data_IF_505670840674
#
_entry.id   IF_505670840674
#
_cell.length_a   1.000
_cell.length_b   1.000
_cell.length_c   1.000
_cell.angle_alpha   90.00
_cell.angle_beta   90.00
_cell.angle_gamma   90.00
#
_symmetry.space_group_name_H-M   'P 1'
#
loop_
_entity.id
_entity.type
_entity.pdbx_description
1 polymer ?
#
# COMPACT_ATOMS: atom_id res chain seq x y z
N UNK A 1 57.38 -16.93 0.90
CA UNK A 1 55.94 -16.95 0.11
C UNK A 1 55.09 -16.65 1.04
N UNK A 2 54.22 -15.83 0.81
CA UNK A 2 52.98 -15.06 1.80
C UNK A 2 52.07 -15.92 0.75
N UNK A 3 51.19 -16.28 2.18
CA UNK A 3 49.86 -17.01 2.05
C UNK A 3 48.20 -15.60 2.15
N UNK A 4 48.49 -15.61 1.48
CA UNK A 4 47.26 -14.40 1.38
C UNK A 4 45.95 -14.78 1.77
N UNK A 5 45.35 -14.77 2.49
CA UNK A 5 44.41 -15.33 3.44
C UNK A 5 42.86 -14.71 2.32
N UNK A 6 41.97 -15.52 1.60
CA UNK A 6 40.96 -14.58 0.92
C UNK A 6 40.04 -14.38 1.81
N UNK A 7 40.02 -13.16 2.57
CA UNK A 7 38.78 -12.77 3.41
C UNK A 7 37.42 -12.71 2.56
N UNK A 8 36.45 -13.86 3.40
CA UNK A 8 35.61 -13.93 3.28
C UNK A 8 34.61 -12.86 3.46
N UNK A 9 34.22 -12.55 2.46
CA UNK A 9 33.20 -11.21 2.52
C UNK A 9 32.29 -11.66 3.01
N UNK A 10 31.75 -11.39 4.24
CA UNK A 10 30.51 -11.84 4.99
C UNK A 10 29.55 -11.49 3.94
N UNK A 11 28.62 -12.32 3.48
CA UNK A 11 27.36 -11.60 2.23
C UNK A 11 26.19 -11.20 3.34
N UNK A 12 26.35 -9.58 2.89
CA UNK A 12 24.97 -9.23 4.32
C UNK A 12 23.90 -10.27 3.70
N UNK A 13 23.17 -10.86 4.88
CA UNK A 13 21.92 -11.46 4.85
C UNK A 13 20.82 -10.44 3.65
N UNK A 14 21.10 -10.89 2.47
CA UNK A 14 19.56 -10.30 1.80
C UNK A 14 18.14 -10.37 2.35
N UNK A 15 17.26 -9.89 2.77
CA UNK A 15 16.48 -9.76 2.92
C UNK A 15 15.36 -10.74 2.05
N UNK A 16 14.80 -11.31 2.54
CA UNK A 16 13.76 -12.17 1.24
C UNK A 16 12.94 -11.72 -0.13
N UNK A 17 12.95 -10.18 0.36
CA UNK A 17 12.14 -9.51 -0.93
C UNK A 17 13.59 -9.07 -1.50
N UNK A 18 14.47 -8.90 -1.19
CA UNK A 18 15.61 -9.11 -2.12
C UNK A 18 16.20 -9.97 -3.67
N UNK A 19 15.69 -11.18 -2.71
CA UNK A 19 15.99 -12.05 -3.77
C UNK A 19 14.35 -12.24 -4.94
N UNK A 20 13.66 -11.38 -4.86
CA UNK A 20 12.37 -11.39 -5.64
C UNK A 20 13.34 -11.37 -7.02
N UNK A 21 13.33 -11.86 -7.79
CA UNK A 21 13.95 -11.77 -9.76
C UNK A 21 13.18 -11.11 -10.45
N UNK A 22 13.80 -9.61 -10.93
CA UNK A 22 13.27 -8.54 -11.59
C UNK A 22 11.95 -9.03 -12.45
N UNK A 23 11.74 -10.46 -12.62
CA UNK A 23 10.34 -11.51 -13.67
C UNK A 23 8.65 -10.86 -12.49
N UNK A 24 9.16 -10.69 -11.70
CA UNK A 24 8.08 -10.82 -10.96
C UNK A 24 7.47 -8.91 -10.18
N UNK A 25 8.52 -8.24 -10.38
CA UNK A 25 8.68 -7.34 -10.04
C UNK A 25 7.29 -5.84 -10.58
N UNK A 26 7.16 -6.67 -11.86
CA UNK A 26 5.94 -5.32 -12.64
C UNK A 26 4.52 -5.76 -12.68
N UNK A 27 4.22 -6.70 -11.57
CA UNK A 27 2.64 -7.00 -11.34
C UNK A 27 1.99 -6.61 -9.88
N UNK A 28 1.45 -5.99 -9.94
CA UNK A 28 0.53 -5.42 -8.93
C UNK A 28 0.01 -6.26 -8.27
N UNK A 29 -0.17 -6.57 -6.59
CA UNK A 29 -0.23 -7.35 -5.71
C UNK A 29 -1.03 -6.88 -4.88
N UNK A 30 -0.94 -5.91 -4.69
CA UNK A 30 -2.09 -5.35 -3.71
C UNK A 30 -2.16 -3.71 -3.83
N UNK A 31 -3.20 -3.33 -3.65
CA UNK A 31 -3.61 -1.35 -3.59
C UNK A 31 -3.91 -1.37 -1.94
N UNK A 32 -2.90 -0.23 -1.30
CA UNK A 32 -3.11 0.30 -0.32
C UNK A 32 -4.21 1.29 0.16
N UNK A 33 -5.11 1.83 0.22
CA UNK A 33 -5.68 2.85 0.34
C UNK A 33 -5.58 3.88 1.70
N UNK A 34 -5.62 5.04 1.39
CA UNK A 34 -5.61 5.85 2.51
C UNK A 34 -6.66 6.63 3.12
N UNK A 35 -6.88 5.81 4.24
CA UNK A 35 -8.83 5.73 4.64
C UNK A 35 -8.79 7.15 4.95
N UNK A 36 -7.96 8.07 5.30
CA UNK A 36 -7.92 9.43 5.92
C UNK A 36 -8.42 10.64 4.49
N UNK A 37 -8.05 10.18 3.45
CA UNK A 37 -8.36 10.69 2.85
C UNK A 37 -9.24 10.11 1.07
N UNK A 38 -8.80 9.05 1.00
CA UNK A 38 -9.61 8.13 0.14
C UNK A 38 -10.81 7.55 0.44
N UNK A 39 -11.34 6.89 1.79
CA UNK A 39 -12.71 6.58 2.26
C UNK A 39 -13.27 7.66 2.01
N UNK A 40 -14.75 7.06 1.80
CA UNK A 40 -15.99 8.45 2.33
C UNK A 40 -16.03 8.25 3.68
N UNK A 41 -16.67 9.51 4.07
CA UNK A 41 -17.40 9.52 5.10
C UNK A 41 -18.65 9.01 5.30
N UNK A 42 -19.07 8.25 6.10
CA UNK A 42 -20.22 7.16 5.60
C UNK A 42 -21.14 8.19 6.27
N UNK A 43 -21.17 9.25 7.23
CA UNK A 43 -22.33 9.90 7.76
C UNK A 43 -22.88 10.81 6.48
N UNK A 44 -21.45 11.31 5.54
CA UNK A 44 -21.78 12.39 4.91
C UNK A 44 -22.23 12.10 3.70
N UNK A 45 -21.53 11.03 3.09
CA UNK A 45 -21.47 11.07 1.49
C UNK A 45 -22.27 9.52 0.87
N UNK A 46 -22.57 8.77 2.38
CA UNK A 46 -22.92 7.19 1.80
C UNK A 46 -22.24 6.37 1.13
N UNK A 47 -21.98 5.36 1.36
CA UNK A 47 -21.41 3.62 0.55
C UNK A 47 -21.67 4.51 -0.96
N UNK A 48 -20.55 4.49 -1.53
CA UNK A 48 -20.34 4.92 -2.84
C UNK A 48 -20.28 3.62 -3.69
N UNK A 49 -21.40 3.51 -4.36
CA UNK A 49 -21.64 2.26 -5.51
C UNK A 49 -20.21 2.16 -5.97
N UNK A 50 -19.31 3.06 -6.44
CA UNK A 50 -18.13 3.16 -7.35
C UNK A 50 -16.92 2.59 -6.41
N UNK A 51 -16.89 2.45 -5.03
CA UNK A 51 -15.82 1.84 -3.70
C UNK A 51 -16.35 0.92 -3.66
N UNK A 52 -17.20 0.40 -3.67
CA UNK A 52 -17.33 -1.14 -3.60
C UNK A 52 -17.26 -1.81 -4.92
N UNK A 53 -17.51 -1.35 -6.09
CA UNK A 53 -17.55 -2.11 -7.42
C UNK A 53 -15.68 -2.05 -7.53
N UNK A 54 -15.18 -0.94 -7.27
CA UNK A 54 -13.77 -0.93 -7.17
C UNK A 54 -12.48 -2.34 -6.82
N UNK A 55 -13.46 -1.96 -4.97
CA UNK A 55 -12.58 -3.14 -4.21
C UNK A 55 -13.19 -4.42 -4.79
N UNK A 56 -14.08 -4.78 -5.23
CA UNK A 56 -14.80 -6.19 -5.65
C UNK A 56 -13.93 -6.21 -7.16
N UNK A 57 -13.95 -5.53 -8.20
CA UNK A 57 -13.09 -5.53 -9.00
C UNK A 57 -11.35 -5.73 -8.78
N UNK A 58 -10.86 -5.70 -7.30
CA UNK A 58 -9.32 -5.98 -7.49
C UNK A 58 -9.29 -7.29 -7.02
N UNK A 59 -10.41 -7.58 -5.76
CA UNK A 59 -10.72 -9.27 -5.18
C UNK A 59 -10.75 -9.92 -6.64
N UNK A 60 -11.46 -9.94 -7.11
CA UNK A 60 -11.70 -10.83 -8.67
C UNK A 60 -10.38 -10.90 -9.51
N UNK A 61 -9.73 -9.58 -9.83
CA UNK A 61 -8.48 -9.84 -10.11
C UNK A 61 -7.33 -10.55 -9.20
N UNK A 62 -7.29 -11.07 -7.96
CA UNK A 62 -6.80 -10.73 -7.03
C UNK A 62 -5.54 -10.44 -6.46
N UNK A 63 -6.05 -9.14 -6.53
CA UNK A 63 -4.88 -7.80 -5.96
C UNK A 63 -5.66 -7.67 -4.63
N UNK A 64 -4.96 -7.78 -3.61
CA UNK A 64 -5.52 -7.75 -2.17
C UNK A 64 -5.74 -6.37 -1.82
N UNK A 65 -6.52 -6.15 -1.24
CA UNK A 65 -6.82 -4.80 -0.22
C UNK A 65 -6.82 -4.65 1.05
N UNK A 66 -5.75 -3.24 0.85
CA UNK A 66 -5.27 -2.97 2.62
C UNK A 66 -5.74 -2.07 2.77
N UNK A 67 -5.36 -1.07 4.11
CA UNK A 67 -5.61 0.08 4.51
C UNK A 67 -4.85 0.75 5.47
N UNK A 68 -4.49 1.61 5.25
CA UNK A 68 -3.74 2.84 6.31
C UNK A 68 -4.69 3.72 7.08
N UNK A 69 -4.30 4.16 8.18
CA UNK A 69 -4.87 5.25 8.66
C UNK A 69 -4.29 5.59 9.77
N UNK A 70 -4.08 7.20 9.93
CA UNK A 70 -3.37 7.95 11.34
C UNK A 70 -4.49 7.71 12.33
N UNK A 71 -5.56 7.20 12.03
CA UNK A 71 -7.11 7.62 13.26
C UNK A 71 -7.19 6.01 14.14
N UNK A 72 -7.60 6.00 15.38
CA UNK A 72 -7.84 4.95 15.95
C UNK A 72 -8.01 3.50 15.47
N UNK A 73 -7.86 2.44 15.35
CA UNK A 73 -7.85 1.00 15.05
C UNK A 73 -9.45 1.09 14.88
N UNK A 74 -10.69 1.10 15.92
CA UNK A 74 -11.55 0.86 15.85
C UNK A 74 -12.89 1.96 15.24
N UNK A 75 -12.16 3.28 15.15
CA UNK A 75 -12.93 3.70 13.84
C UNK A 75 -12.23 3.29 12.71
N UNK A 76 -11.64 3.23 12.31
CA UNK A 76 -11.18 2.33 11.25
C UNK A 76 -11.81 1.07 10.67
N UNK A 77 -11.65 0.13 11.46
CA UNK A 77 -12.28 -1.02 11.26
C UNK A 77 -14.41 -0.69 11.26
N UNK A 78 -14.79 -0.08 11.95
CA UNK A 78 -15.79 0.51 11.64
C UNK A 78 -16.13 0.95 10.28
N UNK A 79 -15.47 1.72 10.22
CA UNK A 79 -15.68 2.67 8.53
C UNK A 79 -15.63 1.38 7.77
N UNK A 80 -14.43 0.67 7.30
CA UNK A 80 -14.14 -0.57 6.35
C UNK A 80 -15.61 -1.00 6.31
N UNK A 81 -16.02 -1.54 7.74
CA UNK A 81 -17.30 -2.80 7.71
C UNK A 81 -18.16 -1.93 7.16
N UNK A 82 -18.75 -0.83 7.49
CA UNK A 82 -19.83 0.35 7.12
C UNK A 82 -19.77 0.42 5.47
N UNK A 83 -18.60 0.62 5.14
CA UNK A 83 -18.34 0.78 3.43
C UNK A 83 -18.19 -0.55 2.70
N UNK A 84 -17.58 -1.39 2.66
CA UNK A 84 -16.91 -2.58 2.29
C UNK A 84 -17.55 -4.16 2.74
N UNK A 85 -17.86 -3.93 3.91
CA UNK A 85 -18.73 -5.42 4.92
C UNK A 85 -16.94 -6.13 5.14
N UNK A 86 -17.60 -6.97 5.68
CA UNK A 86 -16.39 -8.10 5.95
C UNK A 86 -15.77 -9.25 5.00
N UNK A 87 -14.64 -9.30 4.55
CA UNK A 87 -13.73 -10.14 4.08
C UNK A 87 -13.33 -9.47 2.63
N UNK A 88 -13.18 -8.25 2.35
CA UNK A 88 -12.81 -7.31 1.15
C UNK A 88 -11.41 -7.14 1.61
N UNK A 89 -11.23 -6.38 2.57
CA UNK A 89 -9.75 -5.54 3.33
C UNK A 89 -9.07 -6.99 3.94
N UNK A 90 -7.62 -6.95 3.33
CA UNK A 90 -6.41 -8.05 4.18
C UNK A 90 -6.10 -7.80 5.16
N UNK A 91 -5.73 -6.63 5.27
CA UNK A 91 -5.01 -5.88 6.50
C UNK A 91 -5.32 -4.57 6.73
N UNK A 92 -5.77 -4.20 7.78
CA UNK A 92 -5.93 -2.64 8.41
C UNK A 92 -4.80 -1.83 9.34
N UNK A 93 -4.09 -0.95 9.11
CA UNK A 93 -2.85 -0.72 9.95
C UNK A 93 -3.56 0.23 10.14
N UNK A 94 -3.13 0.81 11.54
CA UNK A 94 -3.50 1.91 11.86
C UNK A 94 -2.38 2.70 12.88
N UNK A 95 -2.39 3.91 13.45
CA UNK A 95 -1.51 4.50 14.18
C UNK A 95 -1.74 3.44 15.61
N UNK A 96 -2.57 2.69 16.18
CA UNK A 96 -2.33 2.00 17.07
C UNK A 96 -1.17 0.72 16.82
N UNK A 97 -0.90 0.24 15.96
CA UNK A 97 0.01 -0.44 15.43
C UNK A 97 1.65 0.04 15.16
N UNK A 98 1.48 1.33 15.71
CA UNK A 98 3.18 1.69 15.90
C UNK A 98 3.49 1.69 17.41
N UNK A 99 4.78 1.42 17.48
CA UNK A 99 5.50 1.33 19.07
C UNK A 99 4.63 2.51 19.49
N UNK A 100 4.88 3.84 19.23
CA UNK A 100 4.45 5.12 19.86
C UNK A 100 3.77 5.36 18.59
N UNK A 101 2.08 6.14 19.55
CA UNK A 101 1.52 6.89 18.46
C UNK A 101 2.36 8.38 18.40
N UNK A 102 2.78 7.99 17.13
CA UNK A 102 3.48 9.67 17.03
C UNK A 102 2.84 9.62 15.56
N UNK A 103 2.03 11.09 15.47
CA UNK A 103 1.51 11.25 13.99
C UNK A 103 2.90 11.89 13.27
N UNK A 104 4.05 12.19 13.26
CA UNK A 104 5.05 12.52 12.56
C UNK A 104 5.67 11.12 12.18
N UNK A 105 5.63 9.96 12.80
CA UNK A 105 6.10 9.01 12.34
C UNK A 105 5.12 8.32 11.27
N UNK A 106 3.77 8.24 11.74
CA UNK A 106 2.88 8.07 10.69
C UNK A 106 2.80 8.59 9.15
N UNK A 107 3.17 9.90 9.52
CA UNK A 107 3.12 11.09 8.26
C UNK A 107 4.33 10.39 7.21
N UNK A 108 5.84 10.04 8.16
CA UNK A 108 7.00 9.36 7.59
C UNK A 108 6.98 7.89 6.47
N UNK A 109 5.47 7.70 5.85
CA UNK A 109 5.48 6.25 5.74
C UNK A 109 5.56 5.28 6.36
N UNK A 110 5.61 5.30 7.57
CA UNK A 110 5.86 3.86 8.36
C UNK A 110 4.45 2.90 8.30
N UNK A 111 3.08 3.48 8.43
CA UNK A 111 2.24 2.92 8.13
C UNK A 111 2.15 1.68 7.03
N UNK A 112 2.67 2.92 5.78
CA UNK A 112 2.38 1.92 4.19
C UNK A 112 4.09 1.09 4.41
N UNK A 113 4.76 1.01 5.19
CA UNK A 113 6.05 0.48 5.16
C UNK A 113 5.40 -0.98 6.10
N UNK A 114 4.25 -0.71 7.58
CA UNK A 114 4.19 -1.94 8.21
C UNK A 114 2.93 -2.29 7.51
N UNK A 115 2.17 -1.89 6.51
CA UNK A 115 1.23 -2.71 5.70
C UNK A 115 1.81 -3.81 4.39
N UNK A 116 2.73 -2.89 4.03
CA UNK A 116 3.61 -3.67 3.07
C UNK A 116 4.45 -5.41 3.63
N UNK A 117 4.20 -5.17 5.16
CA UNK A 117 5.31 -6.32 5.84
C UNK A 117 4.61 -7.42 6.23
N UNK A 118 3.12 -6.75 6.35
CA UNK A 118 2.67 -7.43 6.82
C UNK A 118 1.91 -8.43 5.88
N UNK A 119 1.51 -7.68 4.61
CA UNK A 119 1.16 -8.37 3.23
C UNK A 119 2.61 -9.20 2.62
N UNK A 120 3.47 -9.43 2.90
CA UNK A 120 4.73 -10.05 3.13
C UNK A 120 5.13 -9.67 1.18
N UNK A 121 4.91 -8.27 1.07
CA UNK A 121 5.49 -7.94 -0.48
C UNK A 121 6.21 -6.83 -0.33
N UNK A 122 7.16 -6.60 -1.63
CA UNK A 122 7.46 -5.31 -1.83
C UNK A 122 7.16 -4.16 -1.80
N UNK A 123 7.24 -3.05 -1.81
CA UNK A 123 6.90 -1.80 -2.24
C UNK A 123 6.75 -1.92 -4.01
N UNK A 124 7.33 -2.15 -4.80
CA UNK A 124 7.59 -2.95 -6.16
C UNK A 124 5.90 -3.55 -6.45
N UNK A 125 5.46 -4.18 -5.68
CA UNK A 125 4.26 -4.84 -6.01
C UNK A 125 3.11 -4.36 -5.53
N UNK A 126 2.81 -3.44 -4.73
CA UNK A 126 1.62 -2.21 -4.34
C UNK A 126 1.76 -1.00 -4.78
N UNK A 127 0.38 -0.63 -4.76
CA UNK A 127 0.12 0.73 -5.73
C UNK A 127 -0.65 1.33 -4.20
N UNK A 128 -0.27 2.65 -3.75
CA UNK A 128 -1.16 3.63 -2.46
C UNK A 128 -1.96 3.99 -3.60
N UNK A 129 -3.53 4.35 -3.08
CA UNK A 129 -4.58 5.05 -3.28
C UNK A 129 -4.51 6.38 -2.51
N UNK A 130 -4.62 7.51 -2.46
CA UNK A 130 -4.61 8.69 -1.66
C UNK A 130 -6.12 9.66 -2.22
N UNK A 131 -6.93 10.24 -1.67
CA UNK A 131 -7.98 11.02 -2.31
C UNK A 131 -7.12 12.67 -1.83
N UNK A 132 -6.28 12.72 -1.95
CA UNK A 132 -5.54 13.85 -2.08
C UNK A 132 -4.27 14.17 -2.29
N UNK A 133 -4.18 15.18 -3.26
CA UNK A 133 -2.62 15.68 -3.74
C UNK A 133 -1.48 15.54 -2.55
N UNK A 134 -1.87 16.41 -1.58
CA UNK A 134 -0.85 16.36 -0.58
C UNK A 134 -0.21 15.04 0.36
N UNK A 135 -1.15 14.05 0.44
CA UNK A 135 -1.36 13.01 0.81
C UNK A 135 -0.21 11.69 0.21
N UNK A 136 0.11 12.53 -1.53
CA UNK A 136 0.74 11.32 -2.36
C UNK A 136 2.26 11.30 -1.95
N UNK A 137 2.70 12.32 -0.91
CA UNK A 137 4.35 12.27 -0.28
C UNK A 137 4.42 11.23 1.15
N UNK A 138 3.02 10.97 1.48
CA UNK A 138 3.65 9.70 2.36
C UNK A 138 3.58 8.35 1.67
N UNK A 139 3.24 7.92 0.92
CA UNK A 139 3.65 6.96 0.39
C UNK A 139 4.74 6.97 -0.34
N UNK A 140 4.91 7.65 -1.12
CA UNK A 140 6.26 8.15 -2.08
C UNK A 140 7.75 7.92 -0.93
N UNK A 141 7.25 8.15 0.53
CA UNK A 141 8.78 7.96 1.74
C UNK A 141 8.85 6.54 1.67
N UNK A 142 7.99 6.14 1.48
CA UNK A 142 7.72 4.13 1.64
C UNK A 142 8.25 3.62 0.35
N UNK A 143 8.94 4.44 -0.68
CA UNK A 143 9.43 3.77 -2.20
C UNK A 143 7.68 3.36 -2.88
N UNK A 144 6.90 4.21 -2.80
CA UNK A 144 5.12 3.18 -2.57
C UNK A 144 5.03 4.09 -4.57
N UNK A 145 4.38 3.48 -5.68
CA UNK A 145 3.95 4.35 -6.40
C UNK A 145 2.52 4.78 -5.69
N UNK A 146 2.22 6.13 -6.18
CA UNK A 146 0.54 6.21 -5.18
C UNK A 146 0.00 7.21 -6.77
N UNK A 147 -1.18 7.16 -6.42
CA UNK A 147 -2.25 7.40 -7.41
C UNK A 147 -3.27 9.01 -6.22
N UNK A 148 -3.38 10.06 -7.06
CA UNK A 148 -4.76 10.43 -6.55
C UNK A 148 -6.21 9.88 -7.07
N UNK A 149 -7.19 9.56 -6.48
CA UNK A 149 -8.25 9.54 -6.44
C UNK A 149 -9.27 10.42 -6.68
N UNK A 150 -9.36 11.05 -7.63
CA UNK A 150 -10.41 11.73 -7.88
C UNK A 150 -11.93 10.95 -8.02
N UNK A 151 -13.48 10.57 -8.02
CA UNK A 151 -14.22 9.87 -8.12
C UNK A 151 -14.37 9.03 -9.07
N UNK A 152 -13.76 8.80 -10.16
CA UNK A 152 -13.86 8.64 -11.79
C UNK A 152 -13.06 7.15 -11.99
N UNK A 153 -13.59 6.09 -11.70
CA UNK A 153 -12.89 4.62 -12.20
C UNK A 153 -11.92 4.25 -11.41
N UNK A 154 -11.48 4.40 -10.20
CA UNK A 154 -10.58 3.09 -9.67
C UNK A 154 -11.38 1.50 -10.30
N UNK A 155 -10.79 0.75 -10.47
CA UNK A 155 -10.86 -0.34 -11.21
C UNK A 155 -9.41 -1.12 -10.94
N UNK A 156 -9.30 -2.78 -10.78
CA UNK A 156 -8.34 -2.93 -11.47
C UNK A 156 -7.30 -2.80 -12.02
N UNK A 157 -7.72 -2.68 -13.67
CA UNK A 157 -7.22 -2.41 -14.69
C UNK A 157 -6.55 -1.01 -14.59
N UNK A 158 -7.15 -0.05 -14.13
CA UNK A 158 -6.91 1.25 -13.71
C UNK A 158 -5.45 1.12 -13.26
N UNK A 159 -5.71 0.62 -11.59
CA UNK A 159 -4.66 0.27 -10.55
C UNK A 159 -3.41 0.00 -11.51
N UNK A 160 -3.48 -1.25 -12.18
CA UNK A 160 -2.73 -2.19 -12.94
C UNK A 160 -1.87 -1.12 -14.25
N UNK A 161 -2.50 -0.17 -14.78
CA UNK A 161 -1.99 0.64 -15.58
C UNK A 161 -1.19 1.83 -14.67
N UNK A 162 -1.53 2.49 -14.15
CA UNK A 162 -1.21 3.43 -12.90
C UNK A 162 0.33 2.66 -12.32
N UNK A 163 -0.07 1.54 -11.70
CA UNK A 163 1.17 0.86 -11.62
C UNK A 163 2.33 0.44 -12.34
N UNK A 164 2.21 0.57 -13.73
CA UNK A 164 2.81 0.02 -14.96
C UNK A 164 3.18 1.21 -15.30
N UNK A 165 2.53 2.62 -15.46
CA UNK A 165 3.18 3.75 -15.85
C UNK A 165 3.90 4.32 -14.70
N UNK A 166 3.77 4.10 -13.64
CA UNK A 166 5.00 4.38 -12.69
C UNK A 166 6.29 3.91 -13.05
N UNK A 167 6.29 2.80 -12.64
CA UNK A 167 7.59 2.30 -13.23
C UNK A 167 8.53 2.49 -14.43
N UNK A 168 7.36 2.78 -15.29
CA UNK A 168 8.36 3.08 -16.84
C UNK A 168 8.92 4.36 -16.36
N UNK A 169 7.89 5.40 -15.88
CA UNK A 169 9.25 6.26 -15.90
C UNK A 169 10.00 6.92 -14.80
N UNK A 170 10.07 5.52 -13.53
CA UNK A 170 11.40 5.75 -12.85
C UNK A 170 12.21 4.68 -13.43
N UNK A 171 12.05 4.23 -14.50
CA UNK A 171 13.78 3.80 -15.33
C UNK A 171 13.99 4.43 -16.51
N UNK A 172 13.26 5.52 -16.85
CA UNK A 172 14.13 6.74 -17.73
C UNK A 172 14.57 7.55 -17.24
#
# INVERSE_FOLDING_TARGET
MGVRAKGKTREAHSFWWDRETRTEADVLRAVIFDADTALPDVEHDGPGIDLVDAVMSLFVAGIWVSVVSTRPRAEVETQVRQLLGDGLVETIVTIDDLPEPDTALARSGELYRLALWELGITPRAALAVTGSGCALRTPAAAGLPAVFVDNSLLSAASCQQAHRRWWIRQAA
#
